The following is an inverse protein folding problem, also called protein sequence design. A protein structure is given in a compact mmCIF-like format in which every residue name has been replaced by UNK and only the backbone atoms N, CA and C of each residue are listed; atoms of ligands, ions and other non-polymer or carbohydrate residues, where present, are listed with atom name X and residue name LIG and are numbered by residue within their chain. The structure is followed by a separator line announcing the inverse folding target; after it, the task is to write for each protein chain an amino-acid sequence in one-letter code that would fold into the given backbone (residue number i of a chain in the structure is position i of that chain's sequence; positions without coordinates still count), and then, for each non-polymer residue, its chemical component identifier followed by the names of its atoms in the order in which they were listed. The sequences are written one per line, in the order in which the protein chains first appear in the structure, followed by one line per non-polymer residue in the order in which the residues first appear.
data_IF_592033980933
#
_entry.id   IF_592033980933
#
_cell.length_a   1.000
_cell.length_b   1.000
_cell.length_c   1.000
_cell.angle_alpha   90.00
_cell.angle_beta   90.00
_cell.angle_gamma   90.00
#
_symmetry.space_group_name_H-M   'P 1'
#
loop_
_entity.id
_entity.type
_entity.pdbx_description
1 polymer ?
#
# COMPACT_ATOMS: atom_id res chain seq x y z
N UNK A 1 29.37 3.17 9.75
CA UNK A 1 28.57 2.90 8.53
C UNK A 1 29.76 2.49 7.48
N UNK A 2 29.59 1.84 7.32
CA UNK A 2 30.49 1.02 6.09
C UNK A 2 30.10 1.48 4.78
N UNK A 3 31.19 1.86 3.94
CA UNK A 3 31.74 2.47 2.81
C UNK A 3 30.87 1.76 1.65
N UNK A 4 29.68 1.68 0.92
CA UNK A 4 29.52 1.14 0.02
C UNK A 4 29.52 2.48 -1.46
N UNK A 5 30.17 2.01 -2.30
CA UNK A 5 30.16 2.11 -3.12
C UNK A 5 28.83 1.88 -4.58
N UNK A 6 28.05 2.86 -4.54
CA UNK A 6 27.05 2.64 -5.38
C UNK A 6 26.76 3.37 -6.80
N UNK A 7 27.02 2.39 -7.84
CA UNK A 7 27.17 3.14 -9.26
C UNK A 7 25.48 3.58 -9.91
N UNK A 8 25.62 4.48 -10.65
CA UNK A 8 24.31 5.18 -11.05
C UNK A 8 24.39 5.65 -12.07
N UNK A 9 23.26 5.90 -13.32
CA UNK A 9 23.71 6.63 -14.66
C UNK A 9 23.34 7.96 -14.07
N UNK A 10 23.74 8.86 -15.00
CA UNK A 10 23.80 10.19 -15.02
C UNK A 10 22.14 11.08 -14.54
N UNK A 11 20.69 9.90 -15.05
CA UNK A 11 19.96 10.60 -15.09
C UNK A 11 19.28 10.10 -13.74
N UNK A 12 19.50 8.71 -13.01
CA UNK A 12 19.46 8.64 -11.98
C UNK A 12 20.03 9.80 -10.53
N UNK A 13 20.92 10.06 -11.34
CA UNK A 13 21.79 11.31 -10.55
C UNK A 13 21.27 12.18 -10.26
N UNK A 14 20.63 12.73 -11.33
CA UNK A 14 20.21 13.99 -11.80
C UNK A 14 19.03 14.00 -10.71
N UNK A 15 18.15 12.92 -11.35
CA UNK A 15 16.87 13.20 -9.92
C UNK A 15 17.11 13.20 -8.58
N UNK A 16 18.19 12.19 -8.73
CA UNK A 16 18.58 12.39 -7.36
C UNK A 16 19.01 13.68 -6.24
N UNK A 17 19.52 14.36 -6.88
CA UNK A 17 20.46 15.28 -6.92
C UNK A 17 18.88 16.47 -6.50
N UNK A 18 18.21 16.34 -7.72
CA UNK A 18 17.15 17.71 -7.51
C UNK A 18 15.86 17.12 -6.35
N UNK A 19 15.97 16.17 -6.10
CA UNK A 19 15.32 15.60 -4.69
C UNK A 19 16.07 16.09 -3.56
N UNK A 20 17.17 15.81 -3.42
CA UNK A 20 17.76 15.99 -2.15
C UNK A 20 17.87 17.62 -1.85
N UNK A 21 17.81 18.60 -3.42
CA UNK A 21 17.89 20.18 -2.74
C UNK A 21 16.63 20.20 -2.55
N UNK A 22 15.64 19.78 -3.43
CA UNK A 22 14.05 20.50 -2.77
C UNK A 22 13.79 19.56 -1.05
N UNK A 23 14.75 18.71 -0.63
CA UNK A 23 14.30 18.32 0.85
C UNK A 23 15.35 18.97 1.22
N UNK A 24 16.49 20.04 1.14
CA UNK A 24 17.55 20.64 2.14
C UNK A 24 18.89 19.42 2.40
N UNK A 25 18.64 18.45 1.87
CA UNK A 25 19.52 17.20 2.61
C UNK A 25 20.57 16.69 1.15
N UNK A 26 21.39 15.78 1.83
CA UNK A 26 22.06 15.17 1.03
C UNK A 26 21.83 14.50 -0.29
N UNK A 27 22.38 13.93 -1.42
CA UNK A 27 22.23 12.65 -2.30
C UNK A 27 21.89 11.49 -1.20
N UNK A 28 23.52 11.28 -0.50
CA UNK A 28 23.51 10.36 0.23
C UNK A 28 22.40 9.77 1.10
N UNK A 29 21.62 10.64 2.25
CA UNK A 29 20.63 11.20 2.97
C UNK A 29 19.38 10.52 2.30
N UNK A 30 19.18 10.71 1.08
CA UNK A 30 18.12 10.30 0.07
C UNK A 30 18.17 8.92 -0.42
N UNK A 31 19.19 8.40 -0.74
CA UNK A 31 19.52 6.83 -1.30
C UNK A 31 19.53 6.46 0.17
N UNK A 32 19.90 6.83 1.34
CA UNK A 32 19.62 6.21 2.90
C UNK A 32 18.11 5.39 3.01
N UNK A 33 17.73 7.00 2.71
CA UNK A 33 16.17 6.55 3.06
C UNK A 33 15.03 5.41 2.29
N UNK A 34 15.43 5.69 0.92
CA UNK A 34 15.14 4.77 -0.48
C UNK A 34 15.37 3.43 0.20
N UNK A 35 17.08 3.52 0.22
CA UNK A 35 17.51 1.51 0.83
C UNK A 35 16.65 1.45 2.14
N UNK A 36 16.48 2.12 3.44
CA UNK A 36 15.66 2.08 4.49
C UNK A 36 14.41 1.37 4.56
N UNK A 37 13.55 2.20 3.90
CA UNK A 37 12.57 1.62 2.98
C UNK A 37 11.96 0.46 2.60
N UNK A 38 12.76 0.44 1.68
CA UNK A 38 12.87 -1.17 0.87
C UNK A 38 13.21 -2.21 1.77
N UNK A 39 14.08 -2.11 2.52
CA UNK A 39 14.50 -2.78 3.80
C UNK A 39 13.30 -2.90 4.90
N UNK A 40 12.96 -1.93 5.15
CA UNK A 40 11.93 -1.86 6.03
C UNK A 40 10.71 -2.70 6.05
N UNK A 41 10.39 -3.39 5.03
CA UNK A 41 9.52 -4.23 4.20
C UNK A 41 8.27 -4.21 5.23
N UNK A 42 7.39 -3.46 4.56
CA UNK A 42 5.74 -3.58 4.32
C UNK A 42 5.37 -3.57 5.97
N UNK A 43 6.09 -2.93 7.46
CA UNK A 43 5.85 -2.87 8.61
C UNK A 43 4.22 -2.11 8.36
N UNK A 44 4.25 -1.49 7.61
CA UNK A 44 3.01 -0.54 7.87
C UNK A 44 1.72 -1.60 7.18
N UNK A 45 2.07 -2.67 5.93
CA UNK A 45 1.53 -3.37 5.32
C UNK A 45 0.94 -4.44 5.93
N UNK A 46 1.91 -4.97 7.11
CA UNK A 46 1.81 -6.19 7.77
C UNK A 46 0.53 -5.62 8.93
N UNK A 47 1.29 -4.75 9.90
CA UNK A 47 -0.25 -3.52 10.42
C UNK A 47 -1.12 -3.36 10.13
N UNK A 48 -1.21 -3.49 8.85
CA UNK A 48 -2.86 -2.65 8.58
C UNK A 48 -3.53 -4.63 7.89
N UNK A 49 -2.87 -5.46 7.56
CA UNK A 49 -3.24 -6.42 7.68
C UNK A 49 -3.71 -7.32 8.85
N UNK A 50 -2.94 -6.86 9.83
CA UNK A 50 -3.49 -7.27 11.32
C UNK A 50 -4.79 -6.32 11.97
N UNK A 51 -4.98 -5.15 11.27
CA UNK A 51 -6.45 -4.41 11.68
C UNK A 51 -7.10 -5.21 10.35
N UNK A 52 -6.70 -5.44 9.35
CA UNK A 52 -7.91 -6.34 8.65
C UNK A 52 -8.08 -7.70 9.32
N UNK A 53 -7.28 -8.56 9.42
CA UNK A 53 -7.79 -9.44 10.28
C UNK A 53 -8.14 -9.39 11.35
N UNK A 54 -8.36 -8.58 12.43
CA UNK A 54 -8.75 -8.16 13.51
C UNK A 54 -10.26 -7.76 13.72
N UNK A 55 -9.93 -6.69 11.92
CA UNK A 55 -11.81 -6.23 11.95
C UNK A 55 -12.50 -6.80 11.28
N UNK A 56 -12.33 -8.27 10.08
CA UNK A 56 -13.18 -9.35 9.64
C UNK A 56 -12.72 -10.78 10.06
N UNK A 57 -11.53 -11.06 10.73
CA UNK A 57 -11.15 -11.73 11.55
C UNK A 57 -11.86 -12.28 12.84
N UNK A 58 -12.37 -11.31 13.10
CA UNK A 58 -12.63 -11.39 14.95
C UNK A 58 -13.80 -12.43 14.84
N UNK A 59 -14.28 -13.19 14.32
CA UNK A 59 -16.00 -13.48 14.06
C UNK A 59 -15.27 -15.22 13.49
N UNK A 60 -14.06 -15.19 12.78
CA UNK A 60 -13.67 -16.29 12.14
C UNK A 60 -13.56 -17.76 13.54
N UNK A 61 -13.56 -17.31 14.47
CA UNK A 61 -13.50 -18.25 15.61
C UNK A 61 -15.09 -19.02 15.88
N UNK A 62 -16.19 -18.11 15.92
CA UNK A 62 -17.32 -17.94 16.03
C UNK A 62 -18.47 -18.93 15.32
N UNK A 63 -18.73 -19.80 15.29
CA UNK A 63 -19.83 -20.40 14.29
C UNK A 63 -21.22 -19.41 14.39
N UNK A 64 -21.31 -18.81 13.74
CA UNK A 64 -22.34 -17.71 13.49
C UNK A 64 -23.32 -17.71 12.46
N UNK A 65 -24.50 -17.94 12.73
CA UNK A 65 -25.59 -18.45 11.95
C UNK A 65 -25.49 -17.15 11.17
N UNK A 66 -25.38 -16.82 9.80
CA UNK A 66 -25.06 -15.68 8.77
C UNK A 66 -26.78 -15.69 8.66
N UNK A 67 -27.67 -14.97 8.46
CA UNK A 67 -29.22 -14.55 7.87
C UNK A 67 -28.75 -14.98 6.18
N UNK A 68 -29.59 -15.42 6.06
CA UNK A 68 -29.76 -15.59 4.95
C UNK A 68 -29.86 -14.71 3.94
N UNK A 69 -28.76 -14.18 3.20
CA UNK A 69 -28.11 -12.68 2.55
C UNK A 69 -29.38 -12.42 1.07
N UNK A 70 -31.00 -12.77 1.48
CA UNK A 70 -31.67 -12.29 0.51
C UNK A 70 -31.31 -11.08 -0.41
N UNK A 71 -31.03 -11.34 -2.04
CA UNK A 71 -31.35 -10.49 -2.90
C UNK A 71 -32.27 -9.12 -2.91
N UNK A 72 -31.83 -8.23 -1.58
CA UNK A 72 -33.34 -7.10 -1.44
C UNK A 72 -32.98 -6.19 -2.63
N UNK A 73 -33.78 -5.02 -2.28
CA UNK A 73 -33.77 -4.20 -3.62
C UNK A 73 -32.42 -3.73 -3.55
N UNK A 74 -31.50 -3.37 -3.08
CA UNK A 74 -29.99 -3.07 -3.17
C UNK A 74 -29.37 -4.14 -4.06
N UNK A 75 -29.31 -5.26 -4.16
CA UNK A 75 -28.79 -6.21 -4.95
C UNK A 75 -29.15 -5.75 -6.50
N UNK A 76 -30.78 -5.96 -6.71
CA UNK A 76 -31.49 -5.71 -7.74
C UNK A 76 -31.40 -4.32 -8.69
N UNK A 77 -30.73 -3.12 -7.46
CA UNK A 77 -30.52 -2.01 -8.04
C UNK A 77 -28.80 -1.98 -8.54
N UNK A 78 -28.07 -2.62 -8.10
CA UNK A 78 -26.80 -2.66 -8.33
C UNK A 78 -26.17 -3.66 -9.74
N UNK A 79 -27.45 -4.89 -9.71
CA UNK A 79 -27.38 -5.66 -11.04
C UNK A 79 -27.85 -4.46 -12.25
N UNK A 80 -28.52 -3.41 -12.14
CA UNK A 80 -28.97 -2.70 -13.10
C UNK A 80 -28.01 -1.63 -13.21
N UNK A 81 -27.15 -1.23 -12.60
CA UNK A 81 -25.81 -0.64 -12.75
C UNK A 81 -24.54 -1.10 -13.40
N UNK A 82 -24.50 -2.46 -13.05
CA UNK A 82 -23.17 -3.39 -13.35
C UNK A 82 -23.95 -4.08 -14.73
N UNK A 83 -25.28 -4.14 -15.45
CA UNK A 83 -25.48 -4.32 -16.77
C UNK A 83 -25.60 -3.53 -17.77
N UNK A 84 -25.48 -1.94 -17.30
CA UNK A 84 -25.51 -0.88 -17.89
C UNK A 84 -24.29 -0.42 -18.43
N UNK A 85 -23.53 -0.63 -19.28
CA UNK A 85 -22.17 -0.04 -19.55
C UNK A 85 -22.84 0.94 -20.37
N UNK A 86 -23.08 2.29 -19.78
CA UNK A 86 -22.96 3.56 -20.30
C UNK A 86 -24.47 3.83 -21.30
N UNK A 87 -25.18 4.44 -19.96
CA UNK A 87 -26.15 5.70 -21.04
C UNK A 87 -25.77 6.79 -19.75
#
# INVERSE_FOLDING_TARGET
MQRTNIYLDEEQTRRLDELARAQHTSRAEIIRRIIDRSFAGDGESAQRREVIDFTFGALSGFEIEWADREDGDRAAYLGGLWQDPLT
#
